data_IF_552435463096
#
_entry.id   IF_552435463096
#
_cell.length_a   1.000
_cell.length_b   1.000
_cell.length_c   1.000
_cell.angle_alpha   90.00
_cell.angle_beta   90.00
_cell.angle_gamma   90.00
#
_symmetry.space_group_name_H-M   'P 1'
#
loop_
_entity.id
_entity.type
_entity.pdbx_description
1 polymer ?
#
# COMPACT_ATOMS: atom_id res chain seq x y z
N UNK A 1 10.16 -20.26 -89.74
CA UNK A 1 11.26 -19.43 -88.62
C UNK A 1 12.89 -19.20 -89.07
N UNK A 2 13.36 -18.50 -89.09
CA UNK A 2 14.69 -18.44 -89.65
C UNK A 2 16.10 -19.02 -88.64
N UNK A 3 16.57 -19.96 -89.56
CA UNK A 3 17.34 -20.43 -88.50
C UNK A 3 18.86 -20.00 -88.57
N UNK A 4 18.97 -18.96 -87.26
CA UNK A 4 20.24 -18.74 -87.26
C UNK A 4 21.20 -18.99 -86.02
N UNK A 5 21.95 -19.59 -87.12
CA UNK A 5 23.18 -20.74 -86.20
C UNK A 5 23.78 -20.03 -84.99
N UNK A 6 23.94 -18.77 -85.06
CA UNK A 6 25.26 -17.61 -84.00
C UNK A 6 24.53 -17.76 -83.04
N UNK A 7 23.11 -17.63 -83.14
CA UNK A 7 21.91 -17.09 -81.94
C UNK A 7 21.61 -18.18 -81.36
N UNK A 8 21.30 -18.92 -80.14
CA UNK A 8 20.57 -19.97 -80.33
C UNK A 8 19.46 -19.24 -78.82
N UNK A 9 18.74 -18.64 -79.08
CA UNK A 9 17.56 -18.12 -78.50
C UNK A 9 16.47 -19.37 -77.49
N UNK A 10 16.93 -20.62 -78.01
CA UNK A 10 16.19 -21.68 -76.81
C UNK A 10 17.33 -22.17 -75.88
N UNK A 11 18.41 -22.20 -76.11
CA UNK A 11 19.50 -22.15 -74.76
C UNK A 11 19.38 -20.90 -73.81
N UNK A 12 18.92 -19.29 -74.50
CA UNK A 12 19.62 -18.32 -74.17
C UNK A 12 17.65 -18.49 -72.71
N UNK A 13 16.74 -18.79 -73.38
CA UNK A 13 15.38 -19.04 -72.68
C UNK A 13 15.60 -19.94 -71.81
N UNK A 14 15.87 -21.44 -71.83
CA UNK A 14 16.02 -22.45 -71.34
C UNK A 14 17.51 -21.99 -69.62
N UNK A 15 18.41 -21.28 -70.03
CA UNK A 15 19.48 -20.86 -69.54
C UNK A 15 18.36 -19.87 -68.30
N UNK A 16 17.76 -18.71 -68.98
CA UNK A 16 16.85 -18.17 -67.80
C UNK A 16 15.99 -18.37 -66.86
N UNK A 17 15.48 -19.68 -68.16
CA UNK A 17 14.42 -20.60 -66.60
C UNK A 17 15.45 -21.14 -65.66
N UNK A 18 16.15 -21.64 -66.00
CA UNK A 18 17.38 -22.43 -65.15
C UNK A 18 17.39 -21.45 -64.37
N UNK A 19 17.93 -20.09 -64.56
CA UNK A 19 18.29 -19.33 -63.77
C UNK A 19 17.17 -18.60 -62.34
N UNK A 20 15.77 -18.70 -63.00
CA UNK A 20 14.77 -18.16 -62.10
C UNK A 20 14.69 -19.60 -61.38
N UNK A 21 14.62 -20.67 -61.58
CA UNK A 21 14.63 -22.27 -60.93
C UNK A 21 15.57 -21.94 -59.90
N UNK A 22 16.82 -21.92 -59.88
CA UNK A 22 18.01 -21.81 -59.21
C UNK A 22 17.70 -20.85 -58.38
N UNK A 23 17.51 -19.20 -58.49
CA UNK A 23 16.80 -18.78 -57.72
C UNK A 23 16.01 -19.01 -56.59
N UNK A 24 15.30 -19.44 -56.74
CA UNK A 24 13.59 -19.91 -56.22
C UNK A 24 13.88 -21.54 -55.09
N UNK A 25 15.20 -22.29 -55.79
CA UNK A 25 15.61 -23.20 -55.12
C UNK A 25 16.15 -22.59 -53.65
N UNK A 26 17.30 -21.74 -53.74
CA UNK A 26 18.07 -21.36 -52.80
C UNK A 26 16.91 -20.45 -51.75
N UNK A 27 15.62 -19.60 -52.16
CA UNK A 27 14.82 -18.95 -51.37
C UNK A 27 14.26 -20.21 -50.69
N UNK A 28 13.56 -21.42 -50.88
CA UNK A 28 12.84 -22.05 -50.09
C UNK A 28 13.98 -23.22 -49.36
N UNK A 29 15.25 -23.51 -49.62
CA UNK A 29 16.48 -23.77 -48.90
C UNK A 29 16.30 -22.90 -47.85
N UNK A 30 16.79 -21.39 -48.14
CA UNK A 30 16.91 -20.52 -47.09
C UNK A 30 15.60 -20.39 -45.86
N UNK A 31 14.43 -20.56 -46.25
CA UNK A 31 12.96 -20.25 -45.77
C UNK A 31 13.05 -21.92 -44.72
N UNK A 32 13.15 -22.89 -45.45
CA UNK A 32 12.98 -24.42 -44.44
C UNK A 32 14.34 -24.22 -43.66
N UNK A 33 15.66 -23.75 -43.84
CA UNK A 33 16.46 -23.62 -43.02
C UNK A 33 16.58 -22.52 -41.72
N UNK A 34 15.71 -21.15 -41.72
CA UNK A 34 15.50 -20.44 -40.88
C UNK A 34 14.40 -20.78 -40.31
N UNK A 35 12.99 -21.65 -40.81
CA UNK A 35 11.95 -21.96 -40.51
C UNK A 35 11.08 -20.17 -40.95
N UNK A 36 11.76 -19.56 -41.30
CA UNK A 36 11.13 -17.98 -41.10
C UNK A 36 10.23 -17.65 -43.12
N UNK A 37 9.39 -17.46 -43.10
CA UNK A 37 8.76 -16.91 -44.46
C UNK A 37 9.48 -15.37 -44.93
N UNK A 38 9.53 -14.93 -43.97
CA UNK A 38 9.90 -13.34 -43.99
C UNK A 38 11.56 -13.68 -43.13
N UNK A 39 12.44 -13.50 -44.25
CA UNK A 39 13.64 -13.86 -43.32
C UNK A 39 14.67 -12.68 -43.76
N UNK A 40 14.17 -11.41 -44.19
CA UNK A 40 14.91 -10.39 -44.96
C UNK A 40 13.96 -9.37 -45.58
N UNK A 41 14.15 -8.16 -45.54
CA UNK A 41 13.18 -6.97 -46.22
C UNK A 41 13.00 -7.04 -47.44
N UNK A 42 13.58 -7.76 -48.03
CA UNK A 42 13.08 -7.85 -49.90
C UNK A 42 12.34 -9.15 -49.54
N UNK A 43 11.89 -9.99 -48.62
CA UNK A 43 10.87 -10.96 -49.20
C UNK A 43 9.50 -10.68 -48.64
N UNK A 44 9.92 -9.53 -47.74
CA UNK A 44 8.58 -8.81 -47.45
C UNK A 44 8.69 -7.69 -46.53
N UNK A 45 8.91 -6.74 -47.30
CA UNK A 45 9.45 -5.05 -46.46
C UNK A 45 7.97 -4.56 -45.26
N UNK A 46 6.87 -5.08 -45.65
CA UNK A 46 5.79 -4.60 -44.69
C UNK A 46 5.74 -5.78 -43.69
N UNK A 47 5.57 -6.83 -43.97
CA UNK A 47 5.45 -7.82 -43.07
C UNK A 47 6.77 -8.04 -41.92
N UNK A 48 8.15 -7.87 -42.52
CA UNK A 48 8.83 -7.48 -41.65
C UNK A 48 8.69 -6.05 -40.61
N UNK A 49 8.35 -5.15 -41.02
CA UNK A 49 8.39 -3.75 -40.34
C UNK A 49 7.13 -4.30 -38.98
N UNK A 50 6.07 -5.08 -39.66
CA UNK A 50 4.87 -5.18 -38.68
C UNK A 50 5.86 -6.17 -37.88
N UNK A 51 6.27 -7.32 -37.94
CA UNK A 51 6.64 -8.57 -37.25
C UNK A 51 7.99 -7.90 -36.45
N UNK A 52 8.70 -6.73 -36.71
CA UNK A 52 9.33 -5.61 -35.58
C UNK A 52 8.90 -5.54 -34.94
N UNK A 53 7.68 -4.51 -34.96
CA UNK A 53 7.13 -3.53 -34.13
C UNK A 53 6.46 -4.50 -33.01
N UNK A 54 5.84 -5.86 -33.81
CA UNK A 54 5.00 -6.67 -32.36
C UNK A 54 6.20 -7.49 -31.54
N UNK A 55 7.50 -7.79 -32.48
CA UNK A 55 8.53 -8.07 -31.26
C UNK A 55 9.32 -7.23 -30.24
N UNK A 56 9.47 -5.86 -30.59
CA UNK A 56 10.07 -5.22 -30.06
C UNK A 56 8.81 -4.68 -28.37
N UNK A 57 7.10 -4.87 -29.08
CA UNK A 57 6.21 -5.18 -28.21
C UNK A 57 6.31 -6.25 -27.08
N UNK A 58 6.65 -7.63 -27.85
CA UNK A 58 6.96 -8.95 -27.09
C UNK A 58 7.71 -8.34 -26.00
N UNK A 59 8.74 -8.18 -26.29
CA UNK A 59 9.98 -7.71 -25.26
C UNK A 59 9.68 -6.46 -24.59
N UNK A 60 9.12 -5.84 -24.88
CA UNK A 60 8.32 -4.36 -23.98
C UNK A 60 7.86 -5.46 -22.95
N UNK A 61 6.72 -5.91 -23.11
CA UNK A 61 6.06 -6.38 -22.35
C UNK A 61 6.40 -7.51 -21.54
N UNK A 62 7.41 -8.32 -21.84
CA UNK A 62 8.53 -9.33 -20.96
C UNK A 62 9.30 -8.60 -20.36
N UNK A 63 9.60 -7.16 -20.22
CA UNK A 63 10.20 -6.72 -19.30
C UNK A 63 9.09 -6.05 -18.42
N UNK A 64 8.03 -5.67 -18.67
CA UNK A 64 6.98 -5.03 -18.00
C UNK A 64 6.37 -6.11 -17.01
N UNK A 65 6.19 -7.37 -17.67
CA UNK A 65 6.11 -8.30 -16.58
C UNK A 65 6.76 -8.68 -15.53
N UNK A 66 8.60 -8.55 -15.74
CA UNK A 66 9.43 -8.23 -14.71
C UNK A 66 8.90 -7.33 -13.82
N UNK A 67 8.80 -6.08 -14.09
CA UNK A 67 8.61 -4.88 -13.20
C UNK A 67 7.01 -4.89 -12.59
N UNK A 68 6.35 -5.88 -12.95
CA UNK A 68 5.13 -5.92 -11.94
C UNK A 68 5.73 -7.12 -11.27
N UNK A 69 6.28 -8.10 -11.23
CA UNK A 69 6.71 -8.72 -10.05
C UNK A 69 7.53 -7.68 -9.32
N UNK A 70 8.84 -6.79 -9.68
CA UNK A 70 9.07 -6.19 -8.38
C UNK A 70 8.55 -5.25 -7.66
N UNK A 71 7.32 -4.72 -8.26
CA UNK A 71 6.31 -4.09 -7.64
C UNK A 71 5.09 -5.06 -6.84
N UNK A 72 4.96 -6.60 -7.01
CA UNK A 72 4.42 -7.17 -6.37
C UNK A 72 5.30 -7.82 -5.16
N UNK A 73 6.87 -7.73 -5.13
CA UNK A 73 8.30 -7.44 -4.57
C UNK A 73 7.84 -7.02 -3.45
N UNK A 74 8.18 -5.47 -3.92
CA UNK A 74 7.73 -4.34 -2.98
C UNK A 74 6.80 -4.49 -2.11
N UNK A 75 5.36 -4.35 -2.37
CA UNK A 75 4.37 -4.59 -1.73
C UNK A 75 4.21 -5.56 -0.72
N UNK A 76 5.20 -7.01 -0.96
CA UNK A 76 4.89 -8.14 -0.06
C UNK A 76 6.06 -7.90 1.01
N UNK A 77 6.95 -6.76 1.02
CA UNK A 77 7.71 -6.84 1.72
C UNK A 77 7.65 -5.81 2.48
N UNK A 78 7.04 -4.35 2.00
CA UNK A 78 5.94 -3.61 2.97
C UNK A 78 5.07 -4.07 3.56
N UNK A 79 4.42 -5.37 3.28
CA UNK A 79 3.39 -6.10 3.65
C UNK A 79 4.30 -6.88 5.24
N UNK A 80 4.21 -7.50 4.79
CA UNK A 80 5.64 -8.23 6.11
C UNK A 80 5.68 -7.64 6.92
N UNK A 81 6.77 -6.82 6.90
CA UNK A 81 6.90 -5.36 7.61
C UNK A 81 5.72 -4.97 8.47
N UNK A 82 5.00 -4.35 7.96
CA UNK A 82 3.79 -4.13 8.55
C UNK A 82 2.60 -5.07 9.56
N UNK A 83 2.87 -6.59 8.73
CA UNK A 83 2.45 -7.26 9.97
C UNK A 83 2.85 -7.50 10.97
N UNK A 84 4.14 -7.31 11.49
CA UNK A 84 4.91 -7.08 12.20
C UNK A 84 4.55 -6.30 13.34
N UNK A 85 4.53 -4.79 13.16
CA UNK A 85 3.99 -4.08 13.29
C UNK A 85 2.44 -3.93 14.41
N UNK A 86 1.69 -4.69 12.85
CA UNK A 86 0.41 -4.45 13.75
C UNK A 86 0.71 -5.85 14.91
N UNK A 87 1.10 -6.63 14.85
CA UNK A 87 1.82 -7.87 16.15
C UNK A 87 1.92 -7.56 17.55
N UNK A 88 2.69 -6.49 17.14
CA UNK A 88 3.30 -5.48 17.87
C UNK A 88 2.58 -4.41 18.81
N UNK A 89 1.35 -3.82 18.30
CA UNK A 89 0.96 -2.97 18.65
C UNK A 89 -0.01 -3.90 19.19
N UNK A 90 -0.79 -4.61 18.72
CA UNK A 90 -1.48 -5.90 19.61
C UNK A 90 -1.23 -6.09 20.66
N UNK A 91 0.18 -6.73 21.08
CA UNK A 91 1.08 -7.01 22.15
C UNK A 91 0.86 -5.29 23.10
N UNK A 92 1.24 -4.09 22.40
CA UNK A 92 0.66 -3.09 22.98
C UNK A 92 -0.35 -2.97 23.77
N UNK A 93 -1.56 -3.18 23.05
CA UNK A 93 -2.91 -3.02 23.40
C UNK A 93 -3.02 -4.21 24.68
N UNK A 94 -2.66 -5.21 24.79
CA UNK A 94 -2.94 -6.01 25.96
C UNK A 94 -2.40 -5.34 27.10
N UNK A 95 -1.18 -5.09 27.09
CA UNK A 95 -0.33 -4.23 27.95
C UNK A 95 -1.16 -2.96 28.27
N UNK A 96 -1.55 -2.17 27.78
CA UNK A 96 -2.51 -1.32 28.15
C UNK A 96 -3.72 -1.52 28.60
N UNK A 97 -4.41 -2.72 28.65
CA UNK A 97 -5.31 -3.28 28.96
C UNK A 97 -5.30 -3.70 30.15
N UNK A 98 -4.31 -4.24 30.27
CA UNK A 98 -3.58 -4.69 31.70
C UNK A 98 -3.09 -3.75 32.87
N UNK A 99 -2.73 -2.32 32.36
CA UNK A 99 -2.22 -1.94 33.29
C UNK A 99 -3.18 -0.77 33.54
N UNK A 100 -4.94 -0.83 32.54
CA UNK A 100 -5.73 0.15 32.77
C UNK A 100 -6.37 -0.51 34.32
N UNK A 101 -6.15 -1.29 34.67
CA UNK A 101 -7.02 -2.18 36.02
C UNK A 101 -6.40 -1.44 37.15
N UNK A 102 -7.46 -1.47 37.83
CA UNK A 102 -7.12 -0.67 39.16
C UNK A 102 -6.24 -1.14 40.32
N UNK A 103 -6.24 -2.73 40.39
CA UNK A 103 -5.46 -3.52 41.05
C UNK A 103 -4.11 -3.55 40.55
N UNK A 104 -3.88 -2.87 39.68
CA UNK A 104 -2.18 -2.72 39.54
C UNK A 104 -1.30 -1.66 40.25
N UNK A 105 -0.60 -1.95 40.54
CA UNK A 105 0.25 -1.30 41.78
C UNK A 105 1.33 -0.16 40.79
N UNK A 106 2.04 0.97 41.14
CA UNK A 106 2.67 1.45 40.95
C UNK A 106 3.88 0.88 39.50
N UNK A 107 4.58 0.03 40.61
CA UNK A 107 5.43 -0.54 40.22
C UNK A 107 5.48 -1.40 39.41
N UNK A 108 4.12 -2.35 38.96
CA UNK A 108 3.58 -3.29 38.11
C UNK A 108 3.13 -2.22 36.58
N UNK A 109 2.60 -1.21 37.03
CA UNK A 109 2.87 -0.45 35.59
C UNK A 109 4.14 -0.15 34.93
N UNK A 110 4.77 0.38 35.97
CA UNK A 110 6.30 0.87 35.68
C UNK A 110 7.04 -0.56 35.10
N UNK A 111 6.37 -1.51 35.09
CA UNK A 111 7.01 -2.94 34.88
C UNK A 111 6.63 -3.10 33.26
N UNK A 112 5.31 -3.05 33.40
CA UNK A 112 4.22 -3.15 31.49
C UNK A 112 4.97 -1.91 31.05
N UNK A 113 5.27 -0.75 31.18
CA UNK A 113 5.77 0.89 30.55
C UNK A 113 6.79 0.39 29.82
N UNK A 114 7.82 -0.91 30.77
CA UNK A 114 9.06 -1.39 30.13
C UNK A 114 9.19 -2.02 29.01
N UNK A 115 8.13 -2.68 29.12
CA UNK A 115 7.91 -3.68 28.02
C UNK A 115 7.11 -2.42 26.90
N UNK A 116 6.25 -1.66 26.67
CA UNK A 116 5.52 -0.91 25.68
C UNK A 116 6.96 -0.39 25.16
N UNK A 117 7.59 0.55 25.96
CA UNK A 117 8.93 1.16 24.84
C UNK A 117 9.76 -0.06 24.47
N UNK A 118 10.15 -1.66 24.97
CA UNK A 118 11.00 -1.71 23.73
C UNK A 118 9.67 -1.94 22.51
N UNK A 119 8.56 -2.32 22.69
CA UNK A 119 7.92 -2.29 21.45
C UNK A 119 7.77 -0.98 21.06
N UNK A 120 7.66 0.22 21.33
CA UNK A 120 7.95 1.09 20.45
C UNK A 120 9.24 1.13 19.97
N UNK A 121 10.14 1.15 20.70
CA UNK A 121 11.70 1.22 20.18
C UNK A 121 11.73 -0.48 18.40
N UNK A 122 10.85 -1.20 19.26
CA UNK A 122 11.27 -1.85 17.56
C UNK A 122 10.16 -1.65 16.79
N UNK A 123 9.46 -1.08 16.96
CA UNK A 123 8.32 -0.97 15.96
C UNK A 123 9.28 0.30 14.73
N UNK A 124 9.87 1.53 15.85
CA UNK A 124 10.28 2.27 14.96
C UNK A 124 11.67 1.77 14.33
N UNK A 125 12.45 0.57 14.70
CA UNK A 125 13.17 0.08 14.37
C UNK A 125 13.05 -0.59 13.03
N UNK A 126 11.75 -1.34 13.02
CA UNK A 126 11.19 -2.07 11.69
C UNK A 126 11.04 -0.96 10.84
N UNK A 127 10.47 0.06 11.11
CA UNK A 127 10.03 1.23 10.40
C UNK A 127 11.44 1.81 9.49
N UNK A 128 12.32 2.10 10.28
CA UNK A 128 13.29 2.77 10.03
C UNK A 128 14.34 1.82 8.76
N UNK A 129 13.92 0.08 9.16
CA UNK A 129 15.15 -0.82 8.84
C UNK A 129 14.66 -1.45 7.15
N UNK A 130 13.16 -1.18 7.19
CA UNK A 130 12.91 -2.14 6.38
C UNK A 130 13.08 -1.16 4.90
N UNK A 131 13.64 -1.87 3.82
CA UNK A 131 14.00 -1.21 2.60
C UNK A 131 14.06 -2.43 1.53
N UNK A 132 13.60 -1.73 0.44
CA UNK A 132 13.69 -1.88 -0.73
C UNK A 132 14.62 -1.47 -1.88
N UNK A 133 15.39 -2.35 -2.16
CA UNK A 133 16.69 -2.21 -2.89
C UNK A 133 17.43 -1.25 -2.25
N UNK A 134 17.87 -0.97 -1.40
CA UNK A 134 18.29 0.58 -0.65
C UNK A 134 16.95 1.63 -0.37
N UNK A 135 16.05 1.20 -1.05
CA UNK A 135 15.39 2.62 -0.58
C UNK A 135 14.51 2.08 0.58
N UNK A 136 14.30 3.32 1.75
CA UNK A 136 13.32 2.80 2.45
C UNK A 136 11.76 3.22 1.98
N UNK A 137 11.32 2.20 3.32
CA UNK A 137 9.39 2.41 2.04
C UNK A 137 8.64 2.19 3.40
N UNK A 138 8.95 3.00 4.81
CA UNK A 138 7.70 2.83 5.80
C UNK A 138 8.69 3.93 6.68
N UNK A 139 9.24 4.52 6.40
CA UNK A 139 9.94 5.33 7.11
C UNK A 139 9.14 7.03 6.90
N UNK A 140 7.98 6.80 6.12
CA UNK A 140 7.55 8.25 5.81
C UNK A 140 8.63 9.17 4.84
N UNK A 141 9.75 8.93 4.20
CA UNK A 141 10.40 9.37 3.02
C UNK A 141 10.00 8.63 1.90
N UNK A 142 9.33 7.59 1.35
CA UNK A 142 8.79 6.93 0.36
C UNK A 142 7.65 7.89 0.01
N UNK A 143 8.39 8.63 -1.28
CA UNK A 143 6.66 9.82 -1.95
C UNK A 143 5.96 8.53 -3.16
N UNK A 144 6.66 7.76 -3.44
CA UNK A 144 5.81 6.20 -4.53
C UNK A 144 7.08 6.52 -5.39
N UNK A 145 6.75 4.94 -5.86
CA UNK A 145 7.12 4.67 -6.97
C UNK A 145 6.12 4.86 -8.39
N UNK A 146 6.90 4.61 -9.33
CA UNK A 146 5.91 4.00 -10.64
C UNK A 146 6.81 3.00 -11.43
N UNK A 147 5.65 1.63 -11.17
CA UNK A 147 6.18 0.36 -12.34
C UNK A 147 5.59 1.02 -13.76
N UNK A 148 6.34 0.75 -14.42
CA UNK A 148 6.48 0.58 -15.81
C UNK A 148 5.84 -0.88 -16.42
N UNK A 149 4.49 -1.22 -16.81
CA UNK A 149 3.61 -2.55 -16.56
C UNK A 149 2.64 -2.84 -18.27
N UNK A 150 3.25 -2.22 -18.98
CA UNK A 150 3.45 -2.25 -20.76
C UNK A 150 4.36 -1.98 -21.32
N UNK A 151 4.32 -2.43 -22.79
CA UNK A 151 5.53 -1.71 -23.76
C UNK A 151 4.99 -0.04 -24.12
N UNK A 152 4.48 0.58 -23.80
CA UNK A 152 4.18 1.57 -24.32
C UNK A 152 3.97 3.00 -23.03
N UNK A 153 4.88 4.04 -23.41
CA UNK A 153 4.79 5.14 -22.51
C UNK A 153 3.55 5.07 -22.00
N UNK A 154 3.29 5.73 -20.74
CA UNK A 154 2.19 5.46 -19.72
C UNK A 154 1.32 4.30 -19.17
N UNK A 155 2.00 3.49 -19.74
CA UNK A 155 1.39 2.08 -19.24
C UNK A 155 1.53 1.87 -17.91
N UNK A 156 2.02 2.78 -16.81
CA UNK A 156 2.44 2.11 -15.17
C UNK A 156 1.35 2.15 -14.69
N UNK A 157 1.30 1.29 -13.58
CA UNK A 157 0.70 1.36 -11.93
C UNK A 157 1.79 1.92 -11.36
N UNK A 158 1.12 3.16 -10.31
CA UNK A 158 2.05 3.87 -9.79
C UNK A 158 1.71 3.35 -8.05
N UNK A 159 2.30 3.05 -7.31
CA UNK A 159 2.35 2.86 -6.05
C UNK A 159 2.78 4.43 -5.11
N UNK A 160 1.56 4.77 -4.33
CA UNK A 160 1.54 6.07 -3.89
C UNK A 160 2.27 6.24 -2.43
N UNK A 161 2.48 7.13 -2.12
CA UNK A 161 3.29 7.34 -0.95
C UNK A 161 2.70 6.43 0.12
N UNK A 162 3.28 5.38 1.19
CA UNK A 162 3.35 4.48 2.17
C UNK A 162 3.11 5.10 3.02
N UNK A 163 1.98 4.87 3.93
CA UNK A 163 2.37 5.25 5.60
C UNK A 163 3.59 5.52 6.53
N UNK A 164 3.59 6.49 7.00
CA UNK A 164 4.68 6.57 7.52
C UNK A 164 4.59 5.66 9.17
N UNK A 165 5.48 4.78 9.61
CA UNK A 165 5.18 3.70 10.24
C UNK A 165 6.39 3.85 11.29
N UNK A 166 7.02 5.23 11.03
CA UNK A 166 7.64 5.41 12.38
C UNK A 166 6.99 5.51 14.09
N UNK A 167 7.61 5.43 15.17
CA UNK A 167 6.86 5.76 16.19
C UNK A 167 5.93 6.99 16.38
N UNK A 168 6.71 7.74 15.45
CA UNK A 168 6.21 9.28 15.65
C UNK A 168 5.06 9.80 14.62
N UNK A 169 4.79 8.78 13.43
CA UNK A 169 3.72 9.03 12.45
C UNK A 169 2.76 8.27 12.84
N UNK A 170 3.06 7.19 13.39
CA UNK A 170 2.08 5.56 13.75
C UNK A 170 1.16 6.93 14.62
N UNK A 171 -0.74 6.55 14.23
CA UNK A 171 -1.06 7.33 15.07
C UNK A 171 -1.44 8.78 15.24
N UNK A 172 -3.20 9.03 15.20
CA UNK A 172 -3.44 10.33 14.87
C UNK A 172 -4.35 10.11 15.95
N UNK A 173 -4.77 10.85 16.92
CA UNK A 173 -5.78 10.68 18.31
C UNK A 173 -6.38 11.75 18.33
N UNK A 174 -7.55 12.25 18.47
CA UNK A 174 -8.09 13.79 18.94
C UNK A 174 -9.28 13.40 20.13
N UNK A 175 -8.84 13.88 21.18
CA UNK A 175 -9.32 13.88 22.53
C UNK A 175 -9.41 15.24 23.13
N UNK A 176 -10.61 15.56 24.60
CA UNK A 176 -10.17 17.11 25.08
C UNK A 176 -9.57 16.58 26.44
N UNK A 177 -9.34 16.46 27.39
CA UNK A 177 -8.95 16.53 28.35
C UNK A 177 -8.91 17.79 29.72
N UNK A 178 -8.65 17.41 30.82
CA UNK A 178 -8.89 18.49 31.75
C UNK A 178 -8.02 17.71 33.14
N UNK A 179 -6.61 18.17 33.68
CA UNK A 179 -5.95 18.09 34.58
C UNK A 179 -6.24 18.55 35.80
N UNK A 180 -6.53 18.63 36.83
CA UNK A 180 -5.83 18.76 38.36
C UNK A 180 -5.01 18.32 38.89
N UNK A 181 -4.05 18.51 39.42
CA UNK A 181 -3.21 18.36 40.30
C UNK A 181 -2.33 18.82 41.25
N UNK A 182 -2.26 17.90 42.57
CA UNK A 182 -1.90 18.70 43.74
C UNK A 182 -2.97 18.59 44.49
N UNK A 183 -4.01 18.21 44.45
CA UNK A 183 -5.64 18.29 45.35
C UNK A 183 -4.56 17.79 46.35
N UNK A 184 -4.89 18.49 48.13
CA UNK A 184 -5.00 18.09 49.10
C UNK A 184 -6.11 18.12 49.71
N UNK A 185 -6.70 16.57 49.98
CA UNK A 185 -7.65 15.72 50.40
C UNK A 185 -7.91 16.33 51.86
N UNK A 186 -7.40 17.02 52.47
CA UNK A 186 -7.44 17.25 53.89
C UNK A 186 -7.74 18.72 53.79
N UNK A 187 -7.51 20.06 52.37
CA UNK A 187 -8.42 21.08 52.53
C UNK A 187 -9.98 21.05 52.26
N UNK A 188 -10.33 19.79 51.67
CA UNK A 188 -11.94 20.13 51.67
C UNK A 188 -12.77 19.33 53.13
N UNK A 189 -13.04 20.53 53.09
CA UNK A 189 -13.74 20.99 54.68
C UNK A 189 -15.56 20.63 54.68
N UNK A 190 -15.77 21.01 53.62
CA UNK A 190 -16.94 21.19 53.49
C UNK A 190 -17.89 20.35 52.45
N UNK A 191 -18.66 18.75 52.81
CA UNK A 191 -18.72 17.54 53.20
C UNK A 191 -20.34 17.48 53.02
N UNK A 192 -21.59 18.57 52.75
CA UNK A 192 -22.39 18.75 52.91
C UNK A 192 -23.21 17.75 51.71
N UNK A 193 -24.21 17.49 51.83
CA UNK A 193 -25.14 16.58 50.12
C UNK A 193 -25.41 18.04 49.50
N UNK A 194 -24.80 17.78 48.06
CA UNK A 194 -25.33 18.70 46.98
C UNK A 194 -26.98 17.75 46.16
N UNK A 195 -28.07 18.33 46.84
CA UNK A 195 -28.84 18.40 46.81
C UNK A 195 -29.83 18.32 45.12
N UNK A 196 -29.91 19.66 44.81
CA UNK A 196 -29.84 19.74 43.34
C UNK A 196 -29.45 19.45 42.65
N UNK A 197 -29.86 18.68 41.68
CA UNK A 197 -29.38 17.46 40.40
C UNK A 197 -29.09 18.29 39.35
N UNK A 198 -29.36 19.65 39.12
CA UNK A 198 -28.85 20.80 38.01
C UNK A 198 -27.69 21.14 38.72
N UNK A 199 -26.86 20.92 39.67
CA UNK A 199 -25.93 21.89 39.80
C UNK A 199 -25.01 21.55 38.84
N UNK A 200 -24.28 20.09 39.61
CA UNK A 200 -23.43 19.38 38.45
C UNK A 200 -23.80 19.04 36.92
N UNK A 201 -22.76 19.86 36.00
CA UNK A 201 -23.26 19.60 34.66
C UNK A 201 -22.53 19.82 33.75
N UNK A 202 -22.23 18.72 33.00
CA UNK A 202 -21.26 18.91 32.03
C UNK A 202 -21.96 19.39 30.65
N UNK A 203 -21.52 20.08 29.75
CA UNK A 203 -22.14 20.92 28.77
C UNK A 203 -21.56 20.72 27.14
N UNK A 204 -21.43 20.44 25.99
CA UNK A 204 -21.02 20.29 25.17
C UNK A 204 -21.24 21.36 23.87
N UNK A 205 -21.80 22.18 24.34
CA UNK A 205 -22.16 23.74 24.10
C UNK A 205 -23.79 23.17 23.07
N UNK A 206 -24.70 22.20 23.24
CA UNK A 206 -25.87 22.23 22.52
C UNK A 206 -26.74 21.41 23.53
N UNK A 207 -25.88 20.08 24.37
CA UNK A 207 -26.61 19.90 25.47
C UNK A 207 -26.07 19.24 26.46
N UNK A 208 -26.29 19.67 27.59
CA UNK A 208 -26.49 20.09 28.89
C UNK A 208 -26.85 18.41 29.75
N UNK A 209 -25.79 17.49 30.50
CA UNK A 209 -26.37 16.37 31.04
C UNK A 209 -25.94 17.30 32.44
N UNK A 210 -27.00 16.36 33.28
CA UNK A 210 -27.14 16.99 34.55
C UNK A 210 -26.32 15.74 35.33
N UNK A 211 -25.53 15.79 36.54
CA UNK A 211 -24.49 14.19 36.78
C UNK A 211 -25.69 13.82 38.08
N UNK A 212 -26.97 14.80 38.37
CA UNK A 212 -27.48 14.34 39.34
C UNK A 212 -27.00 14.60 40.62
N UNK A 213 -28.05 14.66 41.88
CA UNK A 213 -27.48 14.44 43.50
C UNK A 213 -26.35 14.00 44.15
N UNK A 214 -25.47 14.39 45.13
CA UNK A 214 -24.94 13.54 45.44
C UNK A 214 -24.93 13.65 46.81
N UNK A 215 -24.48 12.42 47.40
CA UNK A 215 -24.61 12.20 48.90
C UNK A 215 -23.48 13.44 50.15
N UNK A 216 -24.18 13.57 50.92
CA UNK A 216 -22.47 13.83 52.26
C UNK A 216 -21.31 12.64 52.02
N UNK A 217 -20.35 13.83 52.57
CA UNK A 217 -19.40 12.63 52.38
C UNK A 217 -18.26 13.06 54.06
N UNK A 218 -17.63 11.85 54.26
CA UNK A 218 -17.73 11.55 55.53
C UNK A 218 -16.19 12.36 55.99
N UNK A 219 -15.21 11.89 54.52
CA UNK A 219 -14.11 12.96 54.40
C UNK A 219 -13.56 13.62 53.13
N UNK A 220 -13.06 14.03 52.81
CA UNK A 220 -12.42 15.11 51.42
C UNK A 220 -12.32 13.92 50.59
N UNK A 221 -11.36 12.76 51.00
CA UNK A 221 -11.11 11.87 50.17
C UNK A 221 -12.40 11.01 49.25
N UNK A 222 -13.55 10.85 50.14
CA UNK A 222 -14.27 10.73 49.82
C UNK A 222 -15.28 11.46 48.79
N UNK A 223 -15.46 12.79 49.02
CA UNK A 223 -15.99 13.42 48.21
C UNK A 223 -15.25 13.69 46.88
N UNK A 224 -13.85 13.66 46.58
CA UNK A 224 -13.15 13.25 45.16
C UNK A 224 -13.69 11.98 44.89
N UNK A 225 -14.07 11.02 45.23
CA UNK A 225 -14.35 9.86 45.16
C UNK A 225 -15.83 10.07 44.32
N UNK A 226 -16.67 10.64 45.15
CA UNK A 226 -17.73 10.54 44.70
C UNK A 226 -18.35 11.69 43.54
N UNK A 227 -17.54 12.51 43.46
CA UNK A 227 -17.37 13.59 41.87
C UNK A 227 -16.93 12.63 41.05
N UNK A 228 -16.00 11.96 41.04
CA UNK A 228 -15.63 11.11 39.63
C UNK A 228 -16.53 10.06 39.74
N UNK A 229 -17.39 9.44 40.34
CA UNK A 229 -18.41 8.79 40.16
C UNK A 229 -18.92 8.92 39.80
N UNK A 230 -19.75 10.01 40.21
CA UNK A 230 -20.71 11.51 39.14
C UNK A 230 -20.70 11.40 37.97
N UNK A 231 -19.41 12.02 37.23
CA UNK A 231 -18.93 12.17 36.11
C UNK A 231 -18.98 10.48 35.50
N UNK A 232 -18.57 9.47 36.23
CA UNK A 232 -18.49 8.36 35.23
C UNK A 232 -19.43 7.80 34.96
N UNK A 233 -21.00 8.07 35.77
CA UNK A 233 -22.13 7.51 36.00
C UNK A 233 -22.48 8.16 34.83
N UNK A 234 -22.25 9.22 33.78
CA UNK A 234 -22.75 9.14 32.93
C UNK A 234 -21.58 9.23 31.92
N UNK A 235 -20.56 8.58 31.53
CA UNK A 235 -19.25 8.84 31.22
C UNK A 235 -20.32 7.96 29.45
N UNK A 236 -21.34 7.25 29.19
CA UNK A 236 -21.80 6.76 28.21
C UNK A 236 -22.64 7.95 27.33
N UNK A 237 -23.21 8.61 28.28
CA UNK A 237 -24.07 9.96 27.77
C UNK A 237 -23.31 11.18 27.00
N UNK A 238 -21.97 11.22 28.25
CA UNK A 238 -21.03 12.90 27.84
C UNK A 238 -20.09 12.49 26.99
N UNK A 239 -19.68 11.33 27.49
CA UNK A 239 -18.02 10.92 26.76
C UNK A 239 -16.87 10.88 27.81
N UNK A 240 -17.05 11.42 28.69
CA UNK A 240 -16.33 11.70 29.61
C UNK A 240 -16.10 10.97 30.56
N UNK A 241 -14.44 10.23 30.73
CA UNK A 241 -14.09 9.41 31.93
C UNK A 241 -13.35 9.92 32.78
N UNK A 242 -13.74 10.04 34.32
CA UNK A 242 -12.64 10.56 35.33
C UNK A 242 -11.99 9.83 36.06
N UNK A 243 -10.39 10.46 36.22
CA UNK A 243 -9.97 9.34 36.79
C UNK A 243 -9.40 9.83 38.18
N UNK A 244 -9.19 8.61 39.48
CA UNK A 244 -8.59 9.63 41.30
C UNK A 244 -7.45 9.18 41.23
N UNK A 245 -6.32 9.62 40.99
CA UNK A 245 -5.13 8.87 41.05
C UNK A 245 -4.35 9.97 42.39
N UNK A 246 -3.55 9.04 43.17
CA UNK A 246 -3.02 9.16 44.63
C UNK A 246 -1.18 9.38 44.00
N UNK A 247 -0.70 10.22 44.29
CA UNK A 247 0.80 10.56 43.84
C UNK A 247 1.42 10.13 45.37
N UNK A 248 2.51 9.97 44.69
CA UNK A 248 3.73 9.21 45.99
C UNK A 248 3.69 10.17 47.39
N UNK A 249 3.30 11.66 46.80
CA UNK A 249 3.14 12.63 48.00
C UNK A 249 2.27 12.96 48.91
N UNK A 250 1.03 11.97 48.90
CA UNK A 250 -0.08 12.12 49.40
C UNK A 250 -1.45 12.94 48.75
N UNK A 251 -0.69 13.82 47.81
CA UNK A 251 -1.52 14.70 47.13
C UNK A 251 -2.51 13.71 46.04
N UNK A 252 -3.35 14.44 45.46
CA UNK A 252 -4.78 13.68 44.53
C UNK A 252 -4.49 14.72 43.09
N UNK A 253 -4.69 13.58 41.96
CA UNK A 253 -4.71 14.48 40.52
C UNK A 253 -6.33 13.60 40.41
N UNK A 254 -6.87 14.57 39.54
CA UNK A 254 -8.38 14.32 38.77
C UNK A 254 -7.79 14.61 37.46
N UNK A 255 -7.95 13.65 36.59
CA UNK A 255 -8.04 13.56 35.09
C UNK A 255 -9.23 13.24 34.34
N UNK A 256 -9.73 13.78 33.62
CA UNK A 256 -11.24 14.47 33.24
C UNK A 256 -10.53 13.93 31.61
N UNK A 257 -10.90 12.69 30.88
CA UNK A 257 -10.38 12.58 29.32
C UNK A 257 -12.10 12.37 28.66
N UNK A 258 -12.39 13.05 27.77
CA UNK A 258 -13.35 13.00 26.77
C UNK A 258 -13.06 12.09 25.42
N UNK A 259 -13.43 11.57 24.62
CA UNK A 259 -14.17 10.64 23.35
C UNK A 259 -14.91 11.26 22.57
N UNK A 260 -15.23 12.52 22.85
CA UNK A 260 -16.95 13.11 22.04
C UNK A 260 -15.96 13.46 21.00
N UNK A 261 -16.47 13.40 19.98
CA UNK A 261 -16.09 14.76 18.54
C UNK A 261 -17.05 14.92 17.80
N UNK A 262 -16.88 16.27 17.51
CA UNK A 262 -17.74 17.20 16.55
C UNK A 262 -17.84 15.93 15.52
N UNK A 263 -19.03 17.00 14.20
CA UNK A 263 -19.03 15.93 12.63
C UNK A 263 -18.15 15.86 12.20
N UNK A 264 -17.32 16.62 12.09
CA UNK A 264 -16.16 16.54 11.29
C UNK A 264 -14.75 16.05 11.76
N UNK A 265 -15.39 15.59 12.72
CA UNK A 265 -14.07 14.40 13.79
C UNK A 265 -12.88 15.14 14.77
N UNK A 266 -12.89 16.57 14.75
CA UNK A 266 -12.41 17.19 16.09
C UNK A 266 -12.66 16.87 17.08
N UNK A 267 -12.13 17.18 18.08
CA UNK A 267 -12.14 17.07 19.85
C UNK A 267 -13.34 18.08 20.14
N UNK A 268 -14.69 17.83 21.12
CA UNK A 268 -15.90 18.80 21.27
C UNK A 268 -15.23 19.15 22.46
N UNK A 269 -14.63 20.56 22.70
CA UNK A 269 -14.57 21.06 24.03
C UNK A 269 -16.01 20.85 25.11
N UNK A 270 -15.49 20.55 26.09
CA UNK A 270 -16.87 20.26 27.15
C UNK A 270 -16.24 21.18 28.52
N UNK A 271 -17.54 21.68 28.39
CA UNK A 271 -17.39 22.86 29.47
C UNK A 271 -17.93 22.15 30.79
N UNK A 272 -17.38 22.03 31.97
CA UNK A 272 -17.91 21.88 33.69
C UNK A 272 -18.74 23.04 33.66
N UNK A 273 -20.19 22.64 33.65
CA UNK A 273 -20.97 24.49 34.10
C UNK A 273 -20.50 24.39 35.36
N UNK A 274 -21.36 25.54 35.92
CA UNK A 274 -21.46 26.43 37.23
C UNK A 274 -22.08 25.93 38.52
N UNK A 275 -22.03 24.23 38.74
CA UNK A 275 -21.44 23.68 40.13
C UNK A 275 -20.36 22.97 40.38
N UNK A 276 -19.63 22.88 38.95
CA UNK A 276 -17.97 22.25 39.46
C UNK A 276 -17.05 23.62 40.27
N UNK A 277 -17.60 24.28 41.28
CA UNK A 277 -17.32 25.36 42.23
C UNK A 277 -16.32 24.58 42.79
N UNK A 278 -15.42 25.58 43.35
CA UNK A 278 -14.37 25.37 44.76
C UNK A 278 -15.32 24.89 46.32
N UNK A 279 -16.48 26.00 46.27
CA UNK A 279 -17.41 25.36 47.34
C UNK A 279 -18.24 23.65 47.29
N UNK A 280 -18.97 23.74 45.72
CA UNK A 280 -19.15 22.41 45.80
C UNK A 280 -18.15 20.93 45.72
N UNK A 281 -16.65 21.42 45.85
CA UNK A 281 -15.82 20.61 45.70
C UNK A 281 -15.40 20.59 47.58
N UNK A 282 -15.99 21.10 48.24
CA UNK A 282 -15.84 21.35 49.63
C UNK A 282 -14.49 22.26 49.97
N UNK A 283 -13.98 23.16 49.20
CA UNK A 283 -12.50 23.81 49.12
C UNK A 283 -12.66 25.47 49.21
N UNK A 284 -12.41 26.20 49.81
CA UNK A 284 -11.74 27.41 49.56
C UNK A 284 -11.07 27.64 48.88
N UNK A 285 -11.81 28.12 47.54
CA UNK A 285 -11.00 28.77 46.20
C UNK A 285 -9.59 28.36 45.90
N UNK A 286 -9.46 27.97 44.60
CA UNK A 286 -8.36 27.54 43.73
C UNK A 286 -7.34 26.02 44.37
N UNK A 287 -7.88 25.71 45.36
CA UNK A 287 -7.24 24.14 45.81
C UNK A 287 -7.69 23.02 45.13
N UNK A 288 -8.73 22.87 44.08
CA UNK A 288 -8.99 21.81 43.48
C UNK A 288 -8.34 22.21 41.70
N UNK A 289 -7.31 23.48 41.52
CA UNK A 289 -6.85 23.62 40.34
C UNK A 289 -7.94 23.96 39.19
N UNK A 290 -7.46 23.50 37.63
CA UNK A 290 -8.48 23.83 36.54
C UNK A 290 -9.61 23.22 36.69
N UNK A 291 -10.12 22.38 37.24
CA UNK A 291 -11.65 21.85 37.30
C UNK A 291 -12.51 22.45 38.47
N UNK A 292 -11.66 22.95 39.46
CA UNK A 292 -12.98 24.23 40.33
C UNK A 292 -12.64 25.22 39.51
N UNK A 293 -12.55 25.66 38.94
CA UNK A 293 -13.02 27.13 38.49
C UNK A 293 -14.36 27.19 37.75
N UNK A 294 -14.92 28.43 37.95
CA UNK A 294 -16.62 28.17 37.32
C UNK A 294 -16.57 27.79 36.13
N UNK A 295 -15.31 28.24 35.09
CA UNK A 295 -16.01 27.61 33.98
C UNK A 295 -14.93 26.70 33.24
N UNK A 296 -14.89 25.82 34.29
CA UNK A 296 -13.29 25.05 33.95
C UNK A 296 -13.70 23.73 32.56
N UNK A 297 -12.83 23.85 31.51
CA UNK A 297 -13.14 23.27 30.27
C UNK A 297 -11.85 22.15 30.03
N UNK A 298 -12.67 20.79 29.30
CA UNK A 298 -11.70 19.82 29.09
C UNK A 298 -11.46 20.47 27.38
N UNK A 299 -10.26 21.30 27.71
CA UNK A 299 -9.48 21.77 26.29
C UNK A 299 -9.62 20.95 25.04
N UNK A 300 -10.19 20.46 23.85
CA UNK A 300 -10.24 19.87 22.73
C UNK A 300 -8.61 19.96 22.23
N UNK A 301 -7.67 19.40 22.35
CA UNK A 301 -6.46 19.22 21.53
C UNK A 301 -6.05 19.32 20.36
N UNK A 302 -6.53 20.21 19.74
CA UNK A 302 -6.76 20.61 18.27
C UNK A 302 -5.19 21.29 18.07
N UNK A 303 -4.32 20.27 17.53
CA UNK A 303 -3.23 20.77 16.79
C UNK A 303 -1.95 20.85 17.97
N UNK A 304 -1.45 19.67 17.83
CA UNK A 304 0.42 20.18 18.26
C UNK A 304 1.07 19.02 19.41
N UNK A 305 1.84 18.00 19.02
CA UNK A 305 2.72 16.97 19.65
C UNK A 305 2.21 15.72 20.51
N UNK A 306 1.04 16.05 21.26
CA UNK A 306 0.43 14.74 21.81
C UNK A 306 -0.13 14.11 21.14
N UNK A 307 -0.95 14.01 20.00
CA UNK A 307 -1.97 13.94 19.29
C UNK A 307 -1.25 13.14 18.02
N UNK A 308 0.04 13.04 17.93
CA UNK A 308 0.61 12.45 16.88
C UNK A 308 1.37 11.01 17.13
N UNK A 309 1.43 10.55 16.96
CA UNK A 309 2.62 9.31 17.28
C UNK A 309 2.28 8.51 18.76
N UNK A 310 3.14 6.98 18.77
CA UNK A 310 2.93 6.41 20.04
C UNK A 310 4.66 6.70 20.72
N UNK A 311 5.72 7.23 20.21
CA UNK A 311 6.82 7.71 20.59
C UNK A 311 6.79 7.92 21.82
N UNK A 312 5.95 9.21 22.12
CA UNK A 312 5.68 9.63 23.96
C UNK A 312 4.91 8.70 24.75
N UNK A 313 4.24 7.27 24.22
CA UNK A 313 2.94 6.57 24.79
C UNK A 313 3.54 6.50 26.52
N UNK A 314 2.99 6.75 27.31
CA UNK A 314 2.91 6.13 28.82
C UNK A 314 1.60 5.50 28.85
N UNK A 315 1.59 4.56 30.34
CA UNK A 315 0.60 3.68 30.38
C UNK A 315 0.74 3.54 32.18
N UNK A 316 1.47 4.33 32.84
CA UNK A 316 1.78 4.36 34.27
C UNK A 316 0.73 4.73 35.21
N UNK A 317 -0.42 5.56 34.48
CA UNK A 317 -1.45 5.71 35.26
C UNK A 317 -2.85 5.29 34.59
N UNK A 318 -3.79 5.63 34.89
CA UNK A 318 -4.90 4.84 34.57
C UNK A 318 -5.64 5.74 33.48
N UNK A 319 -5.21 6.92 33.48
CA UNK A 319 -5.55 8.04 32.46
C UNK A 319 -4.73 8.17 31.44
N UNK A 320 -3.40 7.81 31.48
CA UNK A 320 -2.75 7.39 30.69
C UNK A 320 -2.80 6.57 30.05
N UNK A 321 -3.26 4.78 30.45
CA UNK A 321 -3.22 4.10 30.01
C UNK A 321 -4.65 4.02 28.91
N UNK A 322 -5.47 5.11 29.01
CA UNK A 322 -7.00 5.32 28.31
C UNK A 322 -6.38 5.82 27.26
N UNK A 323 -5.47 7.17 27.00
CA UNK A 323 -5.04 7.21 26.44
C UNK A 323 -4.04 6.38 25.10
N UNK A 324 -3.68 5.92 25.72
CA UNK A 324 -2.75 4.54 25.06
C UNK A 324 -3.22 3.88 24.46
N UNK A 325 -4.13 3.04 24.86
CA UNK A 325 -5.43 2.97 23.76
C UNK A 325 -5.85 3.25 23.01
N UNK A 326 -6.54 4.21 23.02
CA UNK A 326 -6.85 4.90 21.70
C UNK A 326 -5.90 5.88 20.72
N UNK A 327 -4.14 5.73 20.84
CA UNK A 327 -3.31 5.78 20.19
C UNK A 327 -3.12 4.59 19.74
N UNK A 328 -3.13 3.47 20.58
CA UNK A 328 -2.45 1.64 19.56
C UNK A 328 -3.99 1.19 18.64
N UNK A 329 -5.52 1.85 19.14
CA UNK A 329 -6.40 1.54 18.19
C UNK A 329 -6.44 2.55 16.76
N UNK A 330 -6.36 3.68 16.89
CA UNK A 330 -5.90 4.65 15.81
C UNK A 330 -4.52 4.47 14.91
N UNK A 331 -3.31 3.76 15.22
CA UNK A 331 -2.07 3.18 14.81
C UNK A 331 -2.77 1.84 13.96
N UNK A 332 -3.45 0.81 15.16
CA UNK A 332 -3.73 -0.50 13.75
C UNK A 332 -4.90 0.03 13.41
N UNK A 333 -5.77 0.86 12.84
CA UNK A 333 -6.27 1.14 12.08
C UNK A 333 -5.49 1.99 10.82
N UNK A 334 -4.71 2.71 11.14
CA UNK A 334 -4.03 3.15 10.02
C UNK A 334 -2.86 1.77 9.46
N UNK A 335 -2.25 1.04 10.11
CA UNK A 335 -1.43 -0.08 9.55
C UNK A 335 -2.61 -0.67 8.67
N UNK A 336 -3.41 -1.14 9.11
CA UNK A 336 -4.51 -2.06 8.63
C UNK A 336 -4.80 -1.69 7.72
N UNK A 337 -5.54 -0.38 7.44
CA UNK A 337 -5.70 0.76 5.89
C UNK A 337 -4.59 0.32 4.84
N UNK A 338 -3.09 0.62 5.53
CA UNK A 338 -2.10 0.31 4.50
C UNK A 338 -1.52 -1.22 3.90
N UNK A 339 -2.03 -1.67 4.83
CA UNK A 339 -2.16 -3.32 4.43
C UNK A 339 -3.32 -3.33 3.81
N UNK A 340 -4.18 -2.90 3.43
CA UNK A 340 -5.26 -3.38 2.77
C UNK A 340 -4.85 -2.90 1.16
N UNK A 341 -4.36 -1.29 1.21
CA UNK A 341 -4.05 -1.24 0.03
C UNK A 341 -2.83 -1.63 -0.44
N UNK A 342 -1.75 -2.06 -0.24
CA UNK A 342 -1.09 -3.08 -0.15
C UNK A 342 -1.85 -4.46 -1.04
N UNK A 343 -2.20 -4.78 -0.20
CA UNK A 343 -3.08 -5.86 -1.20
C UNK A 343 -3.85 -5.94 -2.40
N UNK A 344 -4.70 -4.59 -2.43
CA UNK A 344 -5.35 -4.16 -3.48
C UNK A 344 -4.16 -4.12 -4.65
N UNK A 345 -2.75 -3.17 -4.10
CA UNK A 345 -1.39 -3.48 -5.21
C UNK A 345 -0.94 -4.73 -5.53
N UNK A 346 -1.14 -5.60 -5.04
CA UNK A 346 -0.68 -6.62 -5.74
C UNK A 346 -1.60 -7.43 -6.06
N UNK A 347 -3.13 -7.59 -5.62
CA UNK A 347 -3.70 -7.82 -6.87
C UNK A 347 -3.82 -7.06 -8.51
N UNK A 348 -3.62 -5.66 -8.15
CA UNK A 348 -3.47 -5.28 -9.81
C UNK A 348 -2.14 -5.35 -10.75
N UNK A 349 -1.46 -5.63 -9.83
CA UNK A 349 -0.05 -6.26 -10.24
C UNK A 349 -0.37 -7.57 -10.99
N UNK A 350 -0.83 -8.44 -10.12
CA UNK A 350 -0.88 -10.07 -10.24
C UNK A 350 -1.67 -9.89 -11.63
N UNK A 351 -3.15 -8.83 -12.05
CA UNK A 351 -4.07 -8.84 -13.01
C UNK A 351 -3.17 -8.12 -14.13
N UNK A 352 -2.19 -7.50 -13.95
CA UNK A 352 -1.61 -6.74 -15.14
C UNK A 352 -0.42 -7.85 -15.66
N UNK A 353 -0.02 -8.74 -14.90
CA UNK A 353 0.96 -9.71 -15.38
C UNK A 353 0.21 -10.74 -16.05
N UNK A 354 -0.96 -11.43 -15.45
CA UNK A 354 -1.95 -12.07 -16.66
C UNK A 354 -2.31 -11.41 -17.76
N UNK A 355 -2.63 -10.14 -17.68
CA UNK A 355 -2.64 -9.50 -18.82
C UNK A 355 -1.72 -9.32 -20.11
N UNK A 356 -0.51 -9.20 -19.31
CA UNK A 356 0.85 -9.03 -20.30
C UNK A 356 1.08 -9.97 -20.89
N UNK A 357 0.75 -11.26 -20.14
CA UNK A 357 1.01 -12.62 -20.86
C UNK A 357 0.61 -13.19 -21.48
N UNK A 358 -1.11 -12.68 -21.47
CA UNK A 358 -1.96 -13.13 -22.72
C UNK A 358 -1.88 -11.77 -23.40
N UNK A 359 -1.55 -10.67 -24.00
CA UNK A 359 -0.83 -9.95 -24.32
C UNK A 359 0.38 -10.67 -25.45
N UNK A 360 1.50 -10.88 -24.54
CA UNK A 360 2.91 -11.42 -25.24
C UNK A 360 2.39 -12.79 -25.70
N UNK A 361 1.36 -13.74 -25.49
CA UNK A 361 0.98 -15.16 -26.99
C UNK A 361 0.12 -14.85 -27.73
N UNK A 362 -0.57 -13.57 -27.34
CA UNK A 362 -1.45 -13.36 -28.89
C UNK A 362 -0.24 -12.13 -30.14
N UNK A 363 0.36 -11.72 -29.41
CA UNK A 363 1.62 -10.86 -30.35
C UNK A 363 2.32 -12.19 -30.79
N UNK A 364 2.69 -13.21 -30.34
CA UNK A 364 3.44 -14.36 -30.61
C UNK A 364 2.87 -14.77 -31.65
N UNK A 365 1.91 -15.35 -31.23
CA UNK A 365 0.94 -16.16 -32.62
C UNK A 365 0.95 -15.22 -33.75
N UNK A 366 0.43 -13.94 -33.57
CA UNK A 366 0.67 -12.81 -34.52
C UNK A 366 1.45 -13.16 -35.45
N UNK A 367 3.03 -12.61 -34.40
CA UNK A 367 4.00 -12.75 -35.51
C UNK A 367 4.74 -13.68 -35.95
N UNK A 368 4.07 -14.87 -35.58
CA UNK A 368 4.05 -16.23 -36.32
C UNK A 368 3.64 -16.33 -37.65
N UNK A 369 2.07 -16.21 -37.77
CA UNK A 369 1.48 -15.73 -38.82
C UNK A 369 1.80 -15.14 -40.42
N UNK A 370 2.92 -13.89 -39.45
CA UNK A 370 3.49 -13.08 -40.39
C UNK A 370 4.70 -13.88 -40.87
N UNK A 371 5.98 -14.11 -39.90
CA UNK A 371 7.06 -14.51 -40.21
C UNK A 371 7.34 -15.78 -40.19
N UNK A 372 6.59 -16.83 -39.98
CA UNK A 372 6.67 -17.90 -39.96
C UNK A 372 6.73 -18.86 -41.31
N UNK A 373 7.52 -19.69 -41.61
CA UNK A 373 7.21 -20.60 -42.98
C UNK A 373 6.02 -21.99 -42.97
N UNK A 374 5.38 -22.17 -43.57
CA UNK A 374 4.51 -23.13 -43.46
C UNK A 374 5.96 -24.54 -44.40
N UNK A 375 6.15 -25.07 -43.26
CA UNK A 375 7.45 -26.40 -44.04
C UNK A 375 6.90 -27.42 -44.53
N UNK A 376 4.80 -27.90 -45.13
CA UNK A 376 5.03 -28.33 -45.64
C UNK A 376 4.59 -28.06 -47.58
N UNK A 377 4.38 -26.82 -46.73
CA UNK A 377 3.97 -26.00 -48.57
C UNK A 377 5.78 -25.47 -48.74
N UNK A 378 6.67 -25.14 -48.14
CA UNK A 378 8.39 -24.90 -48.62
C UNK A 378 8.56 -26.55 -49.19
N UNK A 379 8.58 -27.41 -48.17
CA UNK A 379 9.15 -29.03 -48.75
C UNK A 379 8.16 -29.08 -50.34
N UNK A 380 7.12 -28.31 -50.25
CA UNK A 380 6.60 -28.97 -51.53
C UNK A 380 6.99 -28.08 -52.76
N UNK A 381 7.51 -26.67 -52.33
CA UNK A 381 8.23 -26.10 -53.75
C UNK A 381 9.18 -26.42 -53.22
N UNK A 382 10.17 -26.59 -52.47
CA UNK A 382 11.71 -27.11 -52.33
C UNK A 382 11.45 -28.62 -53.60
N UNK A 383 10.68 -29.54 -53.76
CA UNK A 383 10.95 -31.14 -54.53
C UNK A 383 10.76 -30.30 -55.57
N UNK A 384 9.56 -29.37 -55.96
CA UNK A 384 8.93 -28.82 -57.49
C UNK A 384 10.37 -28.61 -57.92
N UNK A 385 10.98 -27.24 -56.99
CA UNK A 385 12.01 -26.67 -57.48
C UNK A 385 13.27 -27.63 -58.02
N UNK A 386 13.54 -28.31 -56.84
CA UNK A 386 14.63 -29.45 -57.08
C UNK A 386 14.05 -30.20 -58.68
N UNK A 387 12.81 -30.48 -58.79
CA UNK A 387 12.72 -31.22 -60.30
C UNK A 387 12.73 -30.48 -61.54
N UNK A 388 12.28 -28.75 -61.46
CA UNK A 388 12.72 -28.11 -62.21
C UNK A 388 13.80 -27.69 -62.87
N UNK A 389 14.70 -27.66 -61.70
CA UNK A 389 16.40 -27.43 -61.92
C UNK A 389 16.72 -28.89 -62.31
N UNK A 390 16.26 -30.05 -62.11
CA UNK A 390 17.07 -31.30 -63.16
C UNK A 390 16.42 -31.52 -64.46
N UNK A 391 15.19 -30.62 -64.56
CA UNK A 391 14.32 -30.87 -65.77
C UNK A 391 14.80 -29.76 -66.65
N UNK A 392 15.60 -28.44 -66.06
CA UNK A 392 16.11 -27.53 -66.69
C UNK A 392 17.41 -27.35 -67.02
N UNK A 393 18.02 -27.96 -66.68
CA UNK A 393 20.14 -28.91 -66.97
C UNK A 393 19.65 -29.89 -68.22
N UNK A 394 18.42 -30.66 -68.34
CA UNK A 394 18.58 -31.83 -69.30
C UNK A 394 17.77 -30.82 -70.48
N UNK A 395 16.69 -29.95 -70.53
CA UNK A 395 16.39 -28.79 -71.68
C UNK A 395 18.06 -28.12 -72.06
N UNK A 396 18.18 -27.54 -71.05
CA UNK A 396 19.92 -26.14 -71.28
C UNK A 396 20.23 -27.42 -72.83
N UNK A 397 20.83 -28.84 -71.69
CA UNK A 397 21.94 -30.02 -72.69
C UNK A 397 20.89 -30.20 -73.85
N UNK A 398 19.75 -30.36 -73.88
CA UNK A 398 19.15 -30.77 -75.55
C UNK A 398 19.04 -29.36 -76.48
N UNK A 399 19.09 -28.20 -75.88
CA UNK A 399 18.99 -26.85 -76.81
C UNK A 399 20.47 -26.39 -76.88
N UNK A 400 21.81 -27.07 -76.47
CA UNK A 400 22.82 -26.82 -77.15
C UNK A 400 23.26 -27.84 -78.06
N UNK A 401 22.26 -28.85 -78.55
CA UNK A 401 22.47 -29.82 -78.74
C UNK A 401 21.87 -29.74 -80.73
N UNK A 402 20.31 -28.93 -80.65
CA UNK A 402 20.21 -28.98 -81.81
C UNK A 402 20.61 -27.96 -83.07
N UNK A 403 22.05 -27.22 -82.70
CA UNK A 403 22.84 -26.27 -83.78
C UNK A 403 23.78 -27.77 -84.18
N UNK A 404 24.19 -29.01 -83.39
CA UNK A 404 24.75 -30.37 -84.42
C UNK A 404 23.79 -30.72 -85.21
N UNK A 405 22.24 -30.86 -84.89
CA UNK A 405 21.59 -31.68 -85.75
C UNK A 405 21.63 -30.64 -87.18
N UNK A 406 21.57 -29.21 -87.08
CA UNK A 406 21.91 -28.83 -88.58
C UNK A 406 23.21 -28.74 -88.88
N UNK A 407 24.30 -28.40 -88.10
CA UNK A 407 25.89 -29.20 -89.12
C UNK A 407 25.67 -30.51 -89.41
N UNK A 408 24.99 -31.60 -89.37
CA UNK A 408 24.50 -32.82 -90.01
C UNK A 408 23.78 -32.62 -91.15
N UNK A 409 23.26 -31.51 -91.50
CA UNK A 409 22.11 -31.92 -92.48
C UNK A 409 23.15 -30.58 -93.66
N UNK A 410 24.31 -29.80 -93.54
CA UNK A 410 24.87 -29.34 -93.92
C UNK A 410 26.06 -29.83 -94.70
N UNK A 411 26.71 -31.42 -94.05
CA UNK A 411 27.67 -32.27 -94.59
C UNK A 411 26.14 -33.15 -95.47
#
# INVERSE_FOLDING_TARGET
MASTINTNSISLNAQRNLSGSQSSLATSMQRLSSGLRVNSAKDDAAGLAISERMNSQIKGNTVAARNSNDGISLSQTAEGALGKVGDMLQRMRELAVQSSNATNSKDDRKALQAEVSQLVDEIDRVAKQTSFNGTKILDGSFSGAVFQVGANSGDNITVGALTDSRATGLADVVYAYSQSTGIDATSITDTGAITDASTLNINDGATTWNLGAIGAASSGTERLGQMVEAINRKSADTGVTAFLTRGGDGLYSIDLMSSKTDTDGNATTLTLSAGFTAGNFGVAGGAIGTIGDTQASLTATDTTTDSLGIDTLSIDTQANAWVALKKIDSALDQVNNARADLGALQSRFENSVGSIEIQVENLSASRGRIVDADFAQETANLSRTQILQQAGTAMVAQANQLPQGVLALLQ
#
